data_IF_638081123402
#
_entry.id   IF_638081123402
#
_cell.length_a   1.000
_cell.length_b   1.000
_cell.length_c   1.000
_cell.angle_alpha   90.00
_cell.angle_beta   90.00
_cell.angle_gamma   90.00
#
_symmetry.space_group_name_H-M   'P 1'
#
loop_
_entity.id
_entity.type
_entity.pdbx_description
1 polymer ?
#
# COMPACT_ATOMS: atom_id res chain seq x y z
N UNK A 1 15.18 78.41 4.53
CA UNK A 1 14.02 77.98 3.42
C UNK A 1 14.88 77.08 2.40
N UNK A 2 14.33 75.70 2.52
CA UNK A 2 13.74 74.73 1.60
C UNK A 2 13.93 73.53 1.78
N UNK A 3 12.30 73.20 2.16
CA UNK A 3 12.77 71.64 2.39
C UNK A 3 12.13 70.78 1.36
N UNK A 4 12.78 69.90 1.37
CA UNK A 4 12.84 68.49 0.85
C UNK A 4 12.32 67.38 1.70
N UNK A 5 10.92 66.67 1.30
CA UNK A 5 10.42 65.90 1.93
C UNK A 5 10.97 64.60 1.57
N UNK A 6 11.11 63.88 1.87
CA UNK A 6 11.80 62.41 1.20
C UNK A 6 10.48 61.91 1.21
N UNK A 7 10.35 61.39 -0.16
CA UNK A 7 9.53 60.23 -0.52
C UNK A 7 9.91 59.01 0.12
N UNK A 8 9.04 58.31 0.79
CA UNK A 8 8.81 56.53 2.09
C UNK A 8 9.45 55.50 0.99
N UNK A 9 9.53 54.42 1.79
CA UNK A 9 9.57 53.05 1.35
C UNK A 9 8.18 52.44 1.30
N UNK A 10 7.16 52.52 1.00
CA UNK A 10 5.55 52.46 0.38
C UNK A 10 5.61 51.40 -0.79
N UNK A 11 6.28 51.78 -2.02
CA UNK A 11 6.54 51.27 -3.34
C UNK A 11 7.11 49.53 -3.36
N UNK A 12 8.14 50.01 -2.68
CA UNK A 12 8.38 48.34 -2.51
C UNK A 12 7.61 46.96 -1.99
N UNK A 13 6.89 47.37 -1.05
CA UNK A 13 5.78 46.29 -0.39
C UNK A 13 4.91 46.07 -0.73
N UNK A 14 4.15 46.55 -1.60
CA UNK A 14 2.85 46.15 -2.47
C UNK A 14 3.02 45.23 -3.66
N UNK A 15 4.58 45.44 -4.13
CA UNK A 15 4.86 44.71 -5.32
C UNK A 15 5.30 43.09 -5.21
N UNK A 16 5.99 42.95 -4.44
CA UNK A 16 6.42 42.10 -3.55
C UNK A 16 5.02 40.97 -3.12
N UNK A 17 4.48 41.31 -2.69
CA UNK A 17 3.22 40.93 -2.38
C UNK A 17 2.15 40.69 -3.51
N UNK A 18 2.16 40.85 -4.01
CA UNK A 18 1.56 40.81 -5.74
C UNK A 18 2.06 39.82 -6.16
N UNK A 19 3.81 39.92 -6.34
CA UNK A 19 4.50 38.74 -6.99
C UNK A 19 3.96 37.10 -6.31
N UNK A 20 4.13 37.39 -5.08
CA UNK A 20 3.71 36.32 -4.16
C UNK A 20 2.39 35.48 -4.18
N UNK A 21 1.01 36.35 -4.31
CA UNK A 21 0.12 36.03 -4.58
C UNK A 21 -0.10 35.36 -5.84
N UNK A 22 0.52 36.03 -6.91
CA UNK A 22 0.41 35.52 -8.29
C UNK A 22 1.10 34.05 -8.28
N UNK A 23 2.06 33.68 -7.63
CA UNK A 23 2.91 32.43 -7.58
C UNK A 23 1.85 31.77 -6.78
N UNK A 24 1.17 31.86 -5.65
CA UNK A 24 0.39 30.74 -5.21
C UNK A 24 -0.59 30.90 -6.08
N UNK A 25 -1.63 31.81 -6.53
CA UNK A 25 -2.63 31.14 -7.57
C UNK A 25 -2.08 29.91 -8.95
N UNK A 26 -0.87 30.55 -9.20
CA UNK A 26 -0.18 29.47 -10.35
C UNK A 26 -0.22 28.38 -9.62
N UNK A 27 0.30 28.00 -8.33
CA UNK A 27 0.59 27.29 -7.69
C UNK A 27 -0.52 26.15 -7.57
N UNK A 28 -1.48 26.94 -7.34
CA UNK A 28 -2.94 26.38 -6.84
C UNK A 28 -3.99 25.54 -8.13
N UNK A 29 -3.49 26.28 -9.36
CA UNK A 29 -4.07 25.92 -10.68
C UNK A 29 -3.29 24.60 -11.11
N UNK A 30 -1.92 25.38 -10.66
CA UNK A 30 -1.25 23.21 -11.19
C UNK A 30 -1.47 22.52 -10.22
N UNK A 31 -1.64 22.52 -8.80
CA UNK A 31 -2.23 21.47 -8.47
C UNK A 31 -3.38 20.91 -9.00
N UNK A 32 -4.35 21.66 -8.97
CA UNK A 32 -5.72 21.42 -9.12
C UNK A 32 -5.82 20.44 -10.72
N UNK A 33 -4.97 20.79 -11.47
CA UNK A 33 -4.65 20.42 -13.11
C UNK A 33 -3.69 18.99 -12.59
N UNK A 34 -3.00 19.15 -12.07
CA UNK A 34 -2.21 17.69 -11.96
C UNK A 34 -3.51 16.62 -10.79
N UNK A 35 -4.17 17.18 -10.03
CA UNK A 35 -5.42 16.18 -9.40
C UNK A 35 -6.26 15.85 -10.05
N UNK A 36 -6.84 16.74 -11.00
CA UNK A 36 -7.83 16.22 -12.30
C UNK A 36 -6.79 15.46 -12.97
N UNK A 37 -5.90 15.35 -13.52
CA UNK A 37 -5.00 14.20 -14.49
C UNK A 37 -4.85 12.77 -13.70
N UNK A 38 -4.29 12.77 -12.58
CA UNK A 38 -4.71 12.01 -11.83
C UNK A 38 -5.94 11.14 -11.20
N UNK A 39 -6.98 11.68 -10.98
CA UNK A 39 -8.72 11.43 -11.14
C UNK A 39 -8.54 10.54 -12.46
N UNK A 40 -8.57 11.25 -13.39
CA UNK A 40 -8.94 10.90 -15.03
C UNK A 40 -7.79 9.37 -15.32
N UNK A 41 -6.50 9.22 -14.84
CA UNK A 41 -5.55 7.64 -14.96
C UNK A 41 -6.24 7.25 -14.17
N UNK A 42 -6.96 7.57 -12.59
CA UNK A 42 -7.31 6.43 -11.93
C UNK A 42 -8.68 5.49 -12.32
N UNK A 43 -9.00 6.80 -13.24
CA UNK A 43 -10.71 6.11 -13.57
C UNK A 43 -10.45 5.49 -15.02
N UNK A 44 -9.50 5.79 -15.47
CA UNK A 44 -8.94 4.98 -17.14
C UNK A 44 -8.83 3.39 -16.54
N UNK A 45 -7.51 3.35 -15.90
CA UNK A 45 -6.92 2.27 -15.31
C UNK A 45 -8.06 1.56 -14.28
N UNK A 46 -9.09 1.74 -13.68
CA UNK A 46 -10.00 1.10 -13.43
C UNK A 46 -11.39 0.44 -14.51
N UNK A 47 -11.13 1.22 -15.84
CA UNK A 47 -11.97 0.82 -16.04
C UNK A 47 -11.30 -0.32 -17.22
N UNK A 48 -10.34 0.13 -17.47
CA UNK A 48 -9.16 -1.07 -18.05
C UNK A 48 -9.21 -2.52 -17.30
N UNK A 49 -8.63 -2.42 -15.73
CA UNK A 49 -8.93 -3.71 -15.19
C UNK A 49 -10.40 -4.40 -14.80
N UNK A 50 -11.33 -3.10 -14.75
CA UNK A 50 -13.12 -4.06 -14.83
C UNK A 50 -12.89 -4.81 -16.37
N UNK A 51 -12.28 -4.66 -17.42
CA UNK A 51 -12.56 -5.56 -18.62
C UNK A 51 -11.53 -6.06 -18.79
N UNK A 52 -10.34 -6.31 -18.25
CA UNK A 52 -9.67 -7.29 -18.52
C UNK A 52 -10.03 -8.43 -17.50
N UNK A 53 -11.00 -8.37 -16.53
CA UNK A 53 -11.23 -9.57 -15.67
C UNK A 53 -12.08 -10.54 -16.24
N UNK A 54 -12.83 -10.13 -17.14
CA UNK A 54 -13.98 -10.94 -17.88
C UNK A 54 -13.19 -12.59 -18.59
N UNK A 55 -12.45 -11.96 -19.96
CA UNK A 55 -11.85 -12.61 -20.38
C UNK A 55 -10.62 -13.42 -19.80
N UNK A 56 -9.97 -12.85 -18.87
CA UNK A 56 -9.10 -13.69 -17.88
C UNK A 56 -9.98 -15.09 -16.59
N UNK A 57 -10.99 -15.03 -16.63
CA UNK A 57 -11.68 -15.58 -15.83
C UNK A 57 -12.14 -17.01 -16.68
N UNK A 58 -12.72 -16.60 -17.84
CA UNK A 58 -12.49 -17.25 -19.18
C UNK A 58 -11.62 -18.59 -19.17
N UNK A 59 -9.92 -17.84 -19.41
CA UNK A 59 -9.34 -18.41 -19.48
C UNK A 59 -8.54 -19.48 -18.44
N UNK A 60 -9.21 -18.82 -17.47
CA UNK A 60 -8.94 -19.64 -16.07
C UNK A 60 -9.45 -20.40 -15.73
N UNK A 61 -11.34 -20.29 -16.18
CA UNK A 61 -11.84 -21.55 -16.27
C UNK A 61 -11.45 -22.77 -17.10
N UNK A 62 -11.75 -22.34 -18.03
CA UNK A 62 -10.91 -23.72 -19.27
C UNK A 62 -9.68 -24.03 -18.55
N UNK A 63 -9.14 -23.37 -18.36
CA UNK A 63 -7.65 -24.20 -18.00
C UNK A 63 -7.75 -24.86 -16.81
N UNK A 64 -8.44 -24.95 -15.87
CA UNK A 64 -9.32 -25.61 -14.36
C UNK A 64 -9.65 -26.59 -15.37
N UNK A 65 -10.58 -26.59 -16.09
CA UNK A 65 -11.29 -27.98 -15.94
C UNK A 65 -10.21 -28.90 -17.47
N UNK A 66 -9.59 -28.21 -17.96
CA UNK A 66 -8.05 -29.54 -18.64
C UNK A 66 -7.45 -29.74 -17.40
N UNK A 67 -7.10 -28.93 -16.32
CA UNK A 67 -6.55 -29.67 -15.53
C UNK A 67 -6.85 -30.37 -14.47
N UNK A 68 -8.31 -30.11 -14.08
CA UNK A 68 -9.05 -31.22 -13.27
C UNK A 68 -9.58 -32.30 -13.92
N UNK A 69 -10.29 -32.27 -15.20
CA UNK A 69 -10.86 -33.34 -15.44
C UNK A 69 -9.95 -33.92 -16.61
N UNK A 70 -9.27 -33.25 -17.24
CA UNK A 70 -8.74 -34.15 -18.63
C UNK A 70 -6.63 -34.34 -18.17
N UNK A 71 -6.02 -34.15 -17.17
CA UNK A 71 -5.38 -34.60 -16.69
C UNK A 71 -4.87 -36.01 -16.72
N UNK A 72 -6.02 -37.07 -17.12
CA UNK A 72 -5.29 -38.29 -17.08
C UNK A 72 -4.75 -38.46 -18.44
N UNK A 73 -5.61 -37.44 -19.53
CA UNK A 73 -5.17 -38.03 -21.00
C UNK A 73 -4.02 -37.41 -21.77
N UNK A 74 -3.75 -36.13 -21.16
CA UNK A 74 -2.55 -35.34 -21.81
C UNK A 74 -1.37 -36.06 -21.31
N UNK A 75 -0.21 -35.87 -22.15
CA UNK A 75 0.95 -35.57 -21.93
C UNK A 75 1.84 -34.96 -21.05
N UNK A 76 2.51 -35.21 -20.16
CA UNK A 76 3.35 -34.82 -19.44
C UNK A 76 3.70 -32.92 -19.93
N UNK A 77 4.40 -33.34 -20.34
CA UNK A 77 4.34 -31.48 -21.12
C UNK A 77 3.37 -30.92 -21.23
N UNK A 78 2.08 -31.38 -22.07
CA UNK A 78 1.26 -30.41 -22.16
C UNK A 78 0.28 -30.64 -20.27
N UNK A 79 0.28 -30.98 -19.79
CA UNK A 79 0.04 -30.84 -18.29
C UNK A 79 1.14 -29.53 -17.66
N UNK A 80 1.92 -29.57 -17.71
CA UNK A 80 3.23 -28.60 -17.83
C UNK A 80 2.93 -27.12 -17.86
N UNK A 81 2.12 -27.56 -19.53
CA UNK A 81 1.75 -25.87 -19.93
C UNK A 81 0.88 -25.38 -18.92
N UNK A 82 -0.56 -26.08 -18.99
CA UNK A 82 -1.97 -25.94 -18.40
C UNK A 82 -1.76 -25.57 -16.69
N UNK A 83 -0.51 -26.44 -15.84
CA UNK A 83 -0.45 -25.71 -14.97
C UNK A 83 0.23 -25.01 -15.02
N UNK A 84 1.18 -24.02 -15.74
CA UNK A 84 1.84 -22.75 -15.92
C UNK A 84 0.55 -21.77 -16.60
N UNK A 85 -0.31 -22.03 -16.71
CA UNK A 85 -1.06 -21.25 -17.35
C UNK A 85 -2.11 -21.10 -15.94
N UNK A 86 -2.76 -21.99 -15.59
CA UNK A 86 -3.36 -22.24 -14.49
C UNK A 86 -3.13 -21.33 -13.48
N UNK A 87 -1.76 -20.81 -12.99
CA UNK A 87 -0.81 -20.08 -11.87
C UNK A 87 -0.85 -18.64 -12.89
N UNK A 88 -0.70 -18.53 -14.05
CA UNK A 88 -0.54 -17.21 -14.42
C UNK A 88 -1.88 -16.05 -14.51
N UNK A 89 -2.73 -16.86 -14.71
CA UNK A 89 -4.42 -16.53 -15.04
C UNK A 89 -4.23 -15.94 -13.43
N UNK A 90 -4.22 -16.91 -12.62
CA UNK A 90 -4.24 -16.05 -11.13
C UNK A 90 -3.38 -15.11 -10.93
N UNK A 91 -2.36 -15.03 -11.36
CA UNK A 91 -1.44 -14.25 -10.93
C UNK A 91 -2.05 -12.98 -11.29
N UNK A 92 -2.70 -12.59 -12.63
CA UNK A 92 -2.80 -11.69 -13.44
C UNK A 92 -4.38 -11.48 -12.39
N UNK A 93 -5.19 -12.17 -12.40
CA UNK A 93 -6.38 -11.62 -11.34
C UNK A 93 -5.93 -11.00 -10.43
N UNK A 94 -5.06 -11.56 -9.27
CA UNK A 94 -4.59 -10.72 -8.14
C UNK A 94 -4.03 -9.36 -8.77
N UNK A 95 -3.30 -9.04 -9.71
CA UNK A 95 -2.89 -7.83 -10.26
C UNK A 95 -4.26 -7.22 -10.19
N UNK A 96 -5.33 -7.54 -11.36
CA UNK A 96 -6.44 -6.70 -11.18
C UNK A 96 -7.33 -6.26 -10.28
N UNK A 97 -7.33 -7.40 -9.41
CA UNK A 97 -8.02 -6.89 -7.81
C UNK A 97 -6.99 -5.62 -7.09
N UNK A 98 -5.93 -5.90 -7.41
CA UNK A 98 -4.75 -4.72 -6.59
C UNK A 98 -5.06 -3.73 -7.28
N UNK A 99 -4.99 -3.64 -8.73
CA UNK A 99 -5.28 -2.24 -9.21
C UNK A 99 -6.77 -1.92 -8.99
N UNK A 100 -8.23 -2.99 -9.24
CA UNK A 100 -9.04 -1.96 -9.05
C UNK A 100 -9.26 -1.49 -7.20
N UNK A 101 -8.60 -2.39 -6.38
CA UNK A 101 -8.51 -1.93 -4.71
C UNK A 101 -8.01 -0.59 -5.13
N UNK A 102 -7.09 -0.21 -5.81
CA UNK A 102 -6.30 1.13 -5.92
C UNK A 102 -7.53 2.44 -6.52
N UNK A 103 -8.61 1.68 -7.20
CA UNK A 103 -8.91 2.85 -8.01
C UNK A 103 -10.48 2.88 -7.27
N UNK A 104 -10.63 1.57 -6.10
CA UNK A 104 -12.19 2.07 -5.72
C UNK A 104 -12.08 2.56 -4.52
N UNK A 105 -10.97 3.44 -3.70
CA UNK A 105 -10.59 4.29 -2.53
C UNK A 105 -11.34 5.63 -2.82
N UNK A 106 -11.72 6.42 -3.90
CA UNK A 106 -12.41 7.67 -4.54
C UNK A 106 -14.01 7.63 -4.06
N UNK A 107 -14.60 6.32 -4.48
CA UNK A 107 -16.11 6.29 -4.81
C UNK A 107 -17.00 5.86 -3.45
N UNK A 108 -16.29 5.99 -2.35
CA UNK A 108 -17.24 5.67 -1.49
C UNK A 108 -17.17 6.33 -0.26
N UNK A 109 -18.27 7.37 0.16
CA UNK A 109 -17.74 7.89 1.81
C UNK A 109 -17.88 7.48 2.94
N UNK A 110 -16.43 6.58 3.25
CA UNK A 110 -16.44 5.50 4.26
C UNK A 110 -16.16 6.62 5.76
N UNK A 111 -17.42 6.12 6.34
CA UNK A 111 -17.09 6.45 7.80
C UNK A 111 -15.83 6.61 8.61
N UNK A 112 -15.58 7.82 8.86
CA UNK A 112 -14.70 7.52 9.81
C UNK A 112 -14.88 7.32 11.45
N UNK A 113 -14.25 6.25 12.02
CA UNK A 113 -14.54 6.36 13.25
C UNK A 113 -13.45 5.55 14.23
N UNK A 114 -13.77 5.96 15.85
CA UNK A 114 -12.83 4.97 16.50
C UNK A 114 -12.89 3.58 16.24
N UNK A 115 -11.70 3.34 15.95
CA UNK A 115 -11.07 1.90 15.80
C UNK A 115 -9.94 1.02 16.57
N UNK A 116 -10.54 0.55 17.23
CA UNK A 116 -9.86 -0.77 18.40
C UNK A 116 -8.75 -1.16 17.18
N UNK A 117 -7.25 -1.02 16.89
CA UNK A 117 -6.45 -1.17 16.21
C UNK A 117 -6.29 -3.21 16.65
N UNK A 118 -6.46 -3.18 18.11
CA UNK A 118 -5.52 -4.79 18.53
C UNK A 118 -6.93 -5.61 18.23
N UNK A 119 -7.81 -5.45 18.02
CA UNK A 119 -9.16 -6.39 17.64
C UNK A 119 -9.42 -6.29 15.71
N UNK A 120 -8.91 -5.39 15.73
CA UNK A 120 -8.61 -5.73 13.78
C UNK A 120 -6.95 -6.16 13.33
N UNK A 121 -6.36 -6.14 14.09
CA UNK A 121 -4.97 -6.91 13.82
C UNK A 121 -5.07 -8.27 14.33
N UNK A 122 -5.88 -8.88 15.28
CA UNK A 122 -6.68 -9.82 15.82
C UNK A 122 -6.83 -10.94 14.51
N UNK A 123 -8.05 -9.93 14.11
CA UNK A 123 -8.64 -10.73 12.95
C UNK A 123 -8.13 -10.73 11.67
N UNK A 124 -7.36 -10.27 11.30
CA UNK A 124 -6.46 -10.12 10.34
C UNK A 124 -5.52 -11.59 10.49
N UNK A 125 -4.80 -11.56 11.57
CA UNK A 125 -3.79 -12.87 12.40
C UNK A 125 -4.61 -13.77 11.85
N UNK A 126 -5.75 -14.07 12.33
CA UNK A 126 -6.48 -15.43 12.15
C UNK A 126 -7.13 -15.69 10.94
N UNK A 127 -7.21 -14.53 9.94
CA UNK A 127 -7.37 -15.19 8.65
C UNK A 127 -6.05 -15.21 7.82
N UNK A 128 -4.97 -14.80 8.41
CA UNK A 128 -3.36 -15.41 7.58
C UNK A 128 -2.86 -16.44 7.87
N UNK A 129 -3.37 -16.78 9.46
CA UNK A 129 -2.18 -17.88 9.86
C UNK A 129 -3.74 -18.86 10.21
N UNK A 130 -3.75 -19.64 9.46
CA UNK A 130 -4.77 -21.01 9.50
C UNK A 130 -4.47 -22.10 10.26
N UNK A 131 -3.39 -22.34 10.60
CA UNK A 131 -2.52 -23.43 11.13
C UNK A 131 -1.35 -22.78 12.41
N UNK A 132 -1.57 -23.00 13.66
CA UNK A 132 -0.47 -22.57 14.69
C UNK A 132 1.18 -23.55 14.13
N UNK A 133 1.67 -22.63 14.16
CA UNK A 133 3.10 -23.46 13.48
C UNK A 133 4.28 -22.73 15.02
N UNK A 134 4.59 -23.29 15.28
CA UNK A 134 5.93 -23.21 16.61
C UNK A 134 6.64 -22.25 16.05
N UNK A 135 7.40 -22.34 14.29
CA UNK A 135 7.80 -22.00 13.95
C UNK A 135 7.83 -20.07 14.28
N UNK A 136 6.49 -19.91 13.76
CA UNK A 136 6.26 -18.56 14.18
C UNK A 136 5.77 -17.67 14.98
N UNK A 137 6.81 -16.75 15.71
CA UNK A 137 6.63 -15.97 17.08
C UNK A 137 6.01 -14.40 16.63
N UNK A 138 5.03 -14.45 17.32
CA UNK A 138 4.32 -12.88 16.88
C UNK A 138 4.07 -12.54 18.65
N UNK A 139 4.67 -10.98 18.59
CA UNK A 139 4.60 -10.42 19.28
C UNK A 139 3.98 -9.53 19.36
N UNK A 140 2.71 -9.01 19.83
CA UNK A 140 1.66 -7.66 19.90
C UNK A 140 1.66 -7.16 20.84
N UNK A 141 2.52 -5.87 21.09
CA UNK A 141 2.41 -5.14 22.22
C UNK A 141 1.37 -3.63 22.10
N UNK A 142 1.22 -3.00 23.01
CA UNK A 142 -0.21 -2.33 23.46
C UNK A 142 -0.22 -1.85 22.11
N UNK A 143 -1.35 -1.58 21.36
CA UNK A 143 -1.69 -0.88 20.33
C UNK A 143 -3.05 -0.21 20.79
N UNK A 144 -2.90 1.24 20.69
CA UNK A 144 -3.89 2.26 20.89
C UNK A 144 -4.71 2.54 19.55
N UNK A 145 -5.34 2.95 20.41
CA UNK A 145 -7.37 3.09 18.84
C UNK A 145 -6.63 4.48 18.26
N UNK A 146 -7.19 4.51 17.24
CA UNK A 146 -6.67 5.37 16.43
C UNK A 146 -8.49 5.83 15.67
N UNK A 147 -8.38 6.79 14.98
CA UNK A 147 -9.71 7.55 13.73
C UNK A 147 -9.42 7.21 12.14
N UNK A 148 -10.26 6.45 12.25
CA UNK A 148 -10.51 5.89 10.66
C UNK A 148 -11.68 5.26 10.33
N UNK A 149 -11.46 4.29 8.98
CA UNK A 149 -12.34 3.35 7.92
C UNK A 149 -12.01 2.14 8.75
N UNK A 150 -12.83 1.30 9.11
CA UNK A 150 -12.06 0.25 9.59
C UNK A 150 -11.48 -1.05 8.36
N UNK A 151 -12.55 -0.75 7.07
CA UNK A 151 -12.42 -1.56 6.37
C UNK A 151 -10.99 -1.08 5.64
N UNK A 152 -10.62 0.03 5.10
CA UNK A 152 -9.64 0.89 4.32
C UNK A 152 -8.23 -0.17 5.77
N UNK A 153 -8.38 0.08 6.75
CA UNK A 153 -7.35 0.00 8.00
C UNK A 153 -7.16 -1.25 8.06
N UNK A 154 -8.10 -1.75 7.90
CA UNK A 154 -8.37 -4.22 7.72
C UNK A 154 -7.02 -3.63 6.76
N UNK A 155 -7.30 -3.50 5.61
CA UNK A 155 -6.57 -3.67 4.34
C UNK A 155 -5.33 -3.32 4.16
N UNK A 156 -4.65 -2.00 5.12
CA UNK A 156 -3.51 -1.90 5.37
C UNK A 156 -2.46 -2.75 6.72
N UNK A 157 -3.36 -3.66 7.45
CA UNK A 157 -2.90 -4.74 8.30
C UNK A 157 -2.75 -5.71 7.38
N UNK A 158 -3.45 -5.73 6.69
CA UNK A 158 -3.51 -7.43 5.64
C UNK A 158 -1.89 -7.28 5.09
N UNK A 159 -2.48 -6.23 4.39
CA UNK A 159 -0.86 -5.97 3.60
C UNK A 159 0.72 -5.91 4.26
N UNK A 160 0.66 -5.50 5.15
CA UNK A 160 1.83 -5.50 6.48
C UNK A 160 2.03 -6.74 6.58
N UNK A 161 1.01 -7.49 7.41
CA UNK A 161 1.20 -8.28 8.17
C UNK A 161 1.66 -9.92 6.88
N UNK A 162 0.84 -9.71 5.91
CA UNK A 162 0.82 -10.95 4.69
C UNK A 162 2.13 -10.67 4.73
N UNK A 163 2.90 -9.14 4.05
CA UNK A 163 3.85 -9.25 3.63
C UNK A 163 5.53 -9.63 5.19
N UNK A 164 4.99 -9.31 6.27
CA UNK A 164 6.37 -9.91 7.05
C UNK A 164 5.72 -11.39 7.59
N UNK A 165 5.38 -12.38 7.30
CA UNK A 165 5.06 -12.95 6.96
C UNK A 165 5.76 -14.42 6.15
N UNK A 166 5.81 -13.02 4.67
CA UNK A 166 5.77 -13.77 3.37
C UNK A 166 7.71 -13.87 3.47
N UNK A 167 8.28 -12.66 3.93
CA UNK A 167 9.77 -12.50 3.85
C UNK A 167 10.18 -12.74 5.01
N UNK A 168 9.57 -13.34 6.18
CA UNK A 168 10.50 -14.09 6.98
C UNK A 168 9.99 -15.94 6.86
N UNK A 169 9.19 -15.96 5.94
CA UNK A 169 9.36 -17.55 5.20
C UNK A 169 10.38 -18.67 5.47
N UNK A 170 11.81 -17.99 5.43
CA UNK A 170 12.90 -18.65 5.22
C UNK A 170 13.59 -18.78 6.85
N UNK A 171 12.74 -17.87 7.60
CA UNK A 171 12.98 -17.66 8.98
C UNK A 171 13.04 -18.50 9.78
N UNK A 172 13.68 -18.99 10.83
CA UNK A 172 13.76 -20.43 12.30
C UNK A 172 14.19 -19.75 13.24
N UNK A 173 13.74 -18.74 14.13
CA UNK A 173 11.88 -18.65 14.20
C UNK A 173 11.83 -17.58 13.58
N UNK A 174 10.86 -17.41 12.50
CA UNK A 174 9.71 -16.26 11.91
C UNK A 174 9.51 -15.39 12.96
N UNK A 175 10.43 -14.06 13.45
CA UNK A 175 9.91 -13.63 14.93
C UNK A 175 9.25 -12.11 13.96
N UNK A 176 7.66 -11.69 14.68
CA UNK A 176 6.96 -10.74 13.94
C UNK A 176 6.56 -9.52 14.78
N UNK A 177 6.48 -8.77 14.97
CA UNK A 177 6.77 -7.89 16.16
C UNK A 177 5.67 -6.93 15.47
N UNK A 178 4.60 -6.23 16.63
CA UNK A 178 3.39 -5.45 16.40
C UNK A 178 3.10 -4.02 17.55
N UNK A 179 3.71 -3.17 17.09
CA UNK A 179 2.97 -2.33 18.25
C UNK A 179 2.65 -0.52 17.93
N UNK A 180 2.61 -0.21 19.13
CA UNK A 180 2.30 1.08 18.52
C UNK A 180 3.28 2.37 19.86
N UNK A 181 3.17 3.44 19.69
CA UNK A 181 3.51 4.45 20.11
C UNK A 181 2.70 5.85 20.02
N UNK A 182 2.09 6.83 21.05
CA UNK A 182 1.44 7.62 20.75
C UNK A 182 2.27 8.81 21.44
N UNK A 183 2.12 9.85 20.29
CA UNK A 183 2.58 11.14 20.98
C UNK A 183 1.90 12.54 20.14
N UNK A 184 0.58 13.14 21.32
CA UNK A 184 0.63 14.16 21.30
C UNK A 184 -0.95 13.60 20.84
N UNK A 185 -1.69 14.01 19.84
CA UNK A 185 -2.69 13.53 18.65
C UNK A 185 -2.70 12.58 17.54
N UNK A 186 -1.31 11.96 17.62
CA UNK A 186 -0.84 11.32 16.62
C UNK A 186 -0.56 9.60 17.36
N UNK A 187 -0.89 8.57 16.44
CA UNK A 187 -0.24 7.57 16.86
C UNK A 187 0.17 6.59 15.35
N UNK A 188 1.76 6.12 16.63
CA UNK A 188 2.54 5.73 14.91
C UNK A 188 2.41 4.02 15.53
N UNK A 189 1.91 3.19 14.50
CA UNK A 189 2.02 1.47 14.18
C UNK A 189 3.60 0.98 13.58
N UNK A 190 3.73 0.25 14.31
CA UNK A 190 4.89 -0.19 13.13
C UNK A 190 4.44 -2.29 13.29
N UNK A 191 5.30 -2.35 12.35
CA UNK A 191 5.57 -3.70 12.41
C UNK A 191 6.48 -3.90 11.94
N UNK A 192 7.34 -4.64 12.50
CA UNK A 192 8.71 -5.33 12.47
C UNK A 192 8.95 -6.61 12.41
N UNK A 193 9.67 -7.00 11.49
CA UNK A 193 9.88 -8.74 10.99
C UNK A 193 11.19 -8.60 11.03
N UNK A 194 11.79 -10.11 11.02
CA UNK A 194 13.23 -10.42 11.33
C UNK A 194 14.05 -11.49 9.53
N UNK A 195 13.07 -10.56 8.18
CA UNK A 195 13.16 -11.45 7.35
C UNK A 195 14.12 -11.06 6.70
N UNK A 196 13.86 -10.94 4.85
CA UNK A 196 15.20 -11.21 4.28
C UNK A 196 16.03 -9.47 4.00
N UNK A 197 14.75 -8.61 4.70
CA UNK A 197 14.77 -6.96 4.23
C UNK A 197 15.25 -6.63 2.88
N UNK A 198 15.90 -5.54 3.43
CA UNK A 198 15.98 -4.82 1.54
C UNK A 198 17.21 -3.26 1.75
N UNK A 199 17.31 -3.03 1.05
CA UNK A 199 18.26 -1.88 1.02
C UNK A 199 17.88 -0.57 0.71
N UNK A 200 17.93 0.12 2.03
CA UNK A 200 16.96 1.36 2.21
C UNK A 200 17.20 2.74 1.27
N UNK A 201 18.19 2.62 0.44
CA UNK A 201 18.44 3.59 -0.82
C UNK A 201 17.80 3.59 -1.57
N UNK A 202 17.34 2.41 -1.28
CA UNK A 202 16.04 2.31 -2.80
C UNK A 202 14.55 2.14 -2.44
N UNK A 203 14.43 2.81 -1.04
CA UNK A 203 13.05 3.00 -0.28
C UNK A 203 12.12 4.34 -1.10
N UNK A 204 12.40 5.39 -1.90
CA UNK A 204 11.64 5.83 -1.91
C UNK A 204 10.67 4.94 -3.39
N UNK A 205 11.27 4.18 -4.23
CA UNK A 205 10.55 3.33 -5.02
C UNK A 205 9.94 2.43 -4.40
N UNK A 206 9.83 1.95 -3.36
CA UNK A 206 9.25 0.96 -2.28
C UNK A 206 7.81 1.03 -2.35
N UNK A 207 7.50 2.31 -2.18
CA UNK A 207 5.45 2.73 -1.74
C UNK A 207 5.73 3.04 -2.97
N UNK A 208 6.11 2.63 -4.54
CA UNK A 208 5.53 2.89 -6.05
C UNK A 208 4.65 1.59 -6.58
N UNK A 209 3.28 1.65 -7.25
CA UNK A 209 2.99 0.68 -7.75
C UNK A 209 3.94 -0.64 -8.68
N UNK A 210 3.78 -1.57 -9.01
CA UNK A 210 4.61 -2.82 -9.74
C UNK A 210 6.27 -2.55 -9.16
N UNK A 211 6.32 -2.23 -8.01
CA UNK A 211 8.35 -2.14 -7.79
C UNK A 211 8.17 -3.19 -7.21
N UNK A 212 9.58 -3.98 -7.25
CA UNK A 212 9.83 -5.42 -6.58
C UNK A 212 11.41 -4.84 -5.98
N UNK A 213 11.52 -5.48 -4.91
CA UNK A 213 13.37 -5.07 -4.40
C UNK A 213 13.51 -6.66 -4.36
N UNK A 214 12.99 -7.68 -4.00
CA UNK A 214 13.19 -9.31 -4.52
C UNK A 214 12.95 -9.89 -5.58
N UNK A 215 14.04 -10.84 -5.93
CA UNK A 215 13.97 -11.92 -7.12
C UNK A 215 12.33 -12.43 -6.91
N UNK A 216 11.92 -12.49 -8.08
CA UNK A 216 10.01 -13.55 -8.48
C UNK A 216 10.60 -14.92 -7.73
N UNK A 217 11.92 -15.18 -8.04
CA UNK A 217 11.83 -16.75 -7.57
C UNK A 217 12.03 -17.02 -5.67
N UNK A 218 12.43 -16.24 -5.34
CA UNK A 218 12.53 -16.13 -3.87
C UNK A 218 10.50 -15.94 -2.97
N UNK A 219 10.50 -14.37 -3.58
CA UNK A 219 8.95 -14.14 -3.09
C UNK A 219 8.24 -13.79 -3.98
N UNK A 220 7.01 -14.60 -3.77
CA UNK A 220 5.98 -14.11 -4.69
C UNK A 220 5.23 -12.77 -4.16
N UNK A 221 4.51 -11.82 -4.99
CA UNK A 221 3.81 -10.69 -4.93
C UNK A 221 3.79 -9.97 -6.55
N UNK A 222 2.84 -9.12 -6.36
CA UNK A 222 3.13 -7.97 -7.50
C UNK A 222 3.90 -6.77 -7.54
N UNK A 223 4.11 -6.89 -6.09
CA UNK A 223 4.85 -5.14 -5.76
C UNK A 223 3.84 -4.02 -5.83
N UNK A 224 2.17 -4.27 -5.02
CA UNK A 224 1.56 -3.34 -5.35
C UNK A 224 0.91 -3.16 -3.97
N UNK A 225 1.07 -4.08 -3.02
CA UNK A 225 0.68 -3.94 -1.52
C UNK A 225 0.65 -2.73 -1.04
N UNK A 226 1.98 -2.64 -1.00
CA UNK A 226 2.62 -1.30 -0.37
C UNK A 226 2.02 0.14 -0.64
N UNK A 227 2.02 0.28 -2.07
CA UNK A 227 1.17 1.39 -2.64
C UNK A 227 -0.56 1.55 -2.29
N UNK A 228 -1.50 0.46 -2.49
CA UNK A 228 -2.28 0.40 -1.65
C UNK A 228 -2.02 1.26 -0.53
N UNK A 229 -1.64 0.50 0.87
CA UNK A 229 -0.85 1.18 2.13
C UNK A 229 -0.52 2.37 2.13
N UNK A 230 0.25 3.10 0.65
CA UNK A 230 0.69 4.38 1.25
C UNK A 230 -1.01 5.00 0.95
N UNK A 231 -1.84 5.08 -0.18
CA UNK A 231 -2.72 5.96 -0.47
C UNK A 231 -3.85 5.75 0.69
N UNK A 232 -3.75 4.36 1.30
CA UNK A 232 -4.79 4.65 2.72
C UNK A 232 -4.47 5.47 3.69
N UNK A 233 -2.62 5.50 4.14
CA UNK A 233 -2.83 5.93 4.93
C UNK A 233 -2.63 7.51 4.63
N UNK A 234 -2.54 7.96 3.39
CA UNK A 234 -2.29 9.39 2.83
C UNK A 234 -4.06 10.01 3.00
N UNK A 235 -4.88 9.35 2.59
CA UNK A 235 -6.31 9.40 3.03
C UNK A 235 -6.55 9.80 4.67
N UNK A 236 -6.18 8.74 5.12
CA UNK A 236 -6.12 9.23 6.62
C UNK A 236 -5.56 10.38 7.26
N UNK A 237 -4.81 11.13 6.24
CA UNK A 237 -4.04 12.52 7.01
C UNK A 237 -2.42 11.72 7.14
N UNK A 238 -2.22 10.50 7.68
CA UNK A 238 -1.08 10.40 7.80
C UNK A 238 0.05 9.80 7.21
N UNK A 239 1.57 9.33 7.53
CA UNK A 239 3.05 9.18 6.87
C UNK A 239 3.04 7.65 6.86
N UNK A 240 3.86 7.45 5.47
CA UNK A 240 3.86 5.78 6.01
C UNK A 240 5.52 5.71 5.55
N UNK A 241 6.87 5.35 6.49
CA UNK A 241 7.73 4.87 6.16
C UNK A 241 8.20 3.28 6.22
N UNK A 242 9.65 2.96 6.15
CA UNK A 242 10.07 1.95 6.11
C UNK A 242 11.35 1.99 6.72
N UNK A 243 12.08 1.58 7.92
CA UNK A 243 13.35 1.08 7.80
C UNK A 243 13.57 -0.20 7.85
N UNK A 244 15.21 -0.59 7.30
CA UNK A 244 15.60 -2.13 6.85
C UNK A 244 16.78 -2.27 6.58
N UNK A 245 17.28 -3.39 6.70
CA UNK A 245 18.88 -3.81 6.45
C UNK A 245 18.45 -5.09 5.27
N UNK A 246 19.75 -5.41 4.48
CA UNK A 246 19.66 -6.82 3.85
C UNK A 246 20.04 -7.90 5.00
N UNK A 247 19.12 -9.14 4.96
CA UNK A 247 19.39 -9.93 5.88
C UNK A 247 18.82 -9.41 7.07
N UNK A 248 18.67 -8.37 7.88
CA UNK A 248 18.12 -8.29 9.26
C UNK A 248 16.55 -8.09 9.47
N UNK A 249 15.93 -8.03 8.40
CA UNK A 249 14.54 -7.89 8.47
C UNK A 249 14.37 -6.39 7.94
N UNK A 250 12.89 -6.07 8.43
CA UNK A 250 12.31 -4.76 7.93
C UNK A 250 11.39 -4.13 9.33
N UNK A 251 11.42 -3.01 9.24
CA UNK A 251 9.91 -2.48 10.09
C UNK A 251 9.75 -1.45 9.11
N UNK A 252 7.87 -1.44 9.30
CA UNK A 252 7.51 -0.48 8.44
C UNK A 252 6.31 0.05 9.52
N UNK A 253 6.42 1.24 9.37
CA UNK A 253 5.65 2.43 9.94
C UNK A 253 4.62 2.98 9.69
N UNK A 254 3.57 3.37 10.47
CA UNK A 254 2.28 4.24 9.42
C UNK A 254 2.08 5.22 11.08
N UNK A 255 1.28 6.39 10.56
CA UNK A 255 0.78 7.34 11.04
C UNK A 255 -0.85 7.58 11.02
N UNK A 256 -1.14 7.40 12.53
CA UNK A 256 -2.96 7.62 12.36
C UNK A 256 -3.19 8.97 12.79
N UNK A 257 -3.94 9.80 12.84
CA UNK A 257 -4.72 10.44 13.87
C UNK A 257 -5.50 9.73 15.57
N UNK A 258 -5.36 10.70 16.52
CA UNK A 258 -5.63 10.10 17.44
C UNK A 258 -7.00 10.68 18.13
N UNK A 259 -7.62 10.24 19.00
CA UNK A 259 -8.78 11.10 19.53
C UNK A 259 -8.05 11.70 20.58
#
# INVERSE_FOLDING_TARGET
MDDAYGEGPQAHAEDSTELDMNDKEILEHRIARLEERVEELDAFACSVAHDLRAPLRTIHGYSRILEEEHTGEMAAAARSCVSRIVRATRDMERVIDDLLALCRFDVQPETMSLINARALVDQVLNELISEKSDRIRITIRNLGSCVGSAGLLRQVWMNLLSNALKFTRERDPALIEIGSTARNHIITYFVRDNGAGFDVSRARDLFLPFRRFHDQRQFEGQGVGLSIVRRIIARHGGRLWAESSPGEGATFYFTLPRI
#
